data_IF_620561110122
#
_entry.id   IF_620561110122
#
_cell.length_a   1.000
_cell.length_b   1.000
_cell.length_c   1.000
_cell.angle_alpha   90.00
_cell.angle_beta   90.00
_cell.angle_gamma   90.00
#
_symmetry.space_group_name_H-M   'P 1'
#
loop_
_entity.id
_entity.type
_entity.pdbx_description
1 polymer ?
#
# COMPACT_ATOMS: atom_id res chain seq x y z
N UNK A 1 -24.66 -57.59 45.27
CA UNK A 1 -23.20 -57.47 45.42
C UNK A 1 -22.36 -57.62 44.84
N UNK A 2 -22.06 -56.79 43.78
CA UNK A 2 -20.81 -57.02 42.44
C UNK A 2 -20.58 -55.98 42.22
N UNK A 3 -19.12 -55.25 43.27
CA UNK A 3 -18.50 -53.65 42.35
C UNK A 3 -17.58 -54.22 41.20
N UNK A 4 -18.08 -53.49 39.77
CA UNK A 4 -16.85 -53.43 38.89
C UNK A 4 -16.76 -51.98 38.64
N UNK A 5 -16.16 -50.86 38.92
CA UNK A 5 -15.52 -49.65 38.71
C UNK A 5 -14.75 -49.71 37.10
N UNK A 6 -15.37 -49.18 36.33
CA UNK A 6 -14.95 -48.82 34.65
C UNK A 6 -15.33 -47.13 34.79
N UNK A 7 -14.28 -46.24 34.79
CA UNK A 7 -13.18 -45.22 34.38
C UNK A 7 -13.11 -45.28 33.18
N UNK A 8 -12.94 -44.00 32.74
CA UNK A 8 -12.05 -43.37 31.36
C UNK A 8 -13.13 -42.95 30.61
N UNK A 9 -12.95 -41.48 30.49
CA UNK A 9 -13.12 -40.78 29.61
C UNK A 9 -14.48 -40.44 28.09
N UNK A 10 -15.52 -39.52 28.96
CA UNK A 10 -15.71 -38.78 27.51
C UNK A 10 -14.82 -37.76 27.32
N UNK A 11 -14.20 -37.68 25.91
CA UNK A 11 -13.64 -37.17 25.81
C UNK A 11 -13.59 -35.59 25.11
N UNK A 12 -13.28 -34.78 25.60
CA UNK A 12 -13.60 -33.19 25.70
C UNK A 12 -12.94 -32.94 23.64
N UNK A 13 -13.61 -33.29 22.89
CA UNK A 13 -13.51 -32.51 21.61
C UNK A 13 -13.62 -31.08 21.66
N UNK A 14 -12.77 -30.37 22.35
CA UNK A 14 -12.71 -29.13 22.16
C UNK A 14 -12.15 -28.73 20.56
N UNK A 15 -12.88 -29.11 19.67
CA UNK A 15 -12.45 -28.44 18.02
C UNK A 15 -11.86 -27.22 17.97
N UNK A 16 -10.95 -26.88 18.27
CA UNK A 16 -10.15 -25.66 18.37
C UNK A 16 -9.53 -26.08 16.70
N UNK A 17 -10.73 -24.88 15.88
CA UNK A 17 -10.81 -24.15 14.57
C UNK A 17 -9.76 -23.49 14.68
N UNK A 18 -8.22 -24.00 14.42
CA UNK A 18 -7.48 -22.91 13.96
C UNK A 18 -7.71 -22.42 12.48
N UNK A 19 -8.62 -20.89 12.70
CA UNK A 19 -8.28 -19.98 12.13
C UNK A 19 -7.13 -19.34 11.53
N UNK A 20 -6.50 -20.66 11.13
CA UNK A 20 -5.23 -20.13 9.89
C UNK A 20 -5.66 -18.35 9.40
N UNK A 21 -5.14 -17.29 9.73
CA UNK A 21 -5.16 -16.09 9.01
C UNK A 21 -4.70 -16.24 7.35
N UNK A 22 -5.70 -16.45 6.37
CA UNK A 22 -4.78 -16.54 5.01
C UNK A 22 -3.98 -15.16 4.65
N UNK A 23 -2.46 -15.80 5.43
CA UNK A 23 -1.63 -14.95 4.74
C UNK A 23 -1.55 -15.11 3.37
N UNK A 24 -2.18 -14.53 2.35
CA UNK A 24 -2.26 -14.33 0.79
C UNK A 24 -1.12 -13.49 0.33
N UNK A 25 -0.22 -14.20 -0.08
CA UNK A 25 0.95 -14.00 -0.51
C UNK A 25 0.95 -12.28 -0.85
N UNK A 26 1.91 -11.37 -0.39
CA UNK A 26 1.37 -10.34 -0.70
C UNK A 26 2.05 -9.65 -2.33
N UNK A 27 1.69 -9.48 -3.28
CA UNK A 27 1.31 -9.61 -4.84
C UNK A 27 2.54 -8.35 -4.60
N UNK A 28 3.95 -8.72 -5.44
CA UNK A 28 4.99 -8.11 -5.29
C UNK A 28 4.59 -7.41 -6.58
N UNK A 29 5.25 -5.88 -6.63
CA UNK A 29 5.06 -4.89 -7.09
C UNK A 29 7.06 -4.21 -7.87
N UNK A 30 6.57 -4.40 -8.98
CA UNK A 30 8.25 -4.03 -9.71
C UNK A 30 8.91 -2.39 -8.70
N UNK A 31 7.66 -1.69 -8.81
CA UNK A 31 8.12 0.12 -8.26
C UNK A 31 8.45 -0.37 -6.99
N UNK A 32 8.06 -1.17 -6.09
CA UNK A 32 8.42 -1.13 -4.73
C UNK A 32 10.09 -1.24 -4.53
N UNK A 33 10.64 -2.06 -5.79
CA UNK A 33 12.22 -1.45 -5.71
C UNK A 33 13.04 -0.76 -5.88
N UNK A 34 12.16 0.29 -5.82
CA UNK A 34 12.73 2.05 -6.29
C UNK A 34 12.38 3.05 -4.94
N UNK A 35 13.63 4.16 -5.29
CA UNK A 35 13.89 5.22 -4.17
C UNK A 35 12.43 5.37 -3.51
N UNK A 36 12.43 5.68 -1.76
CA UNK A 36 11.22 5.66 -1.37
C UNK A 36 10.99 7.46 -1.18
N UNK A 37 11.75 8.36 -1.48
CA UNK A 37 12.19 9.78 -1.43
C UNK A 37 12.77 10.11 -3.21
N UNK A 38 12.21 11.35 -3.10
CA UNK A 38 12.17 12.64 -3.98
C UNK A 38 12.87 13.97 -3.78
N UNK A 39 13.51 14.56 -4.72
CA UNK A 39 13.92 16.00 -4.54
C UNK A 39 12.57 17.03 -4.72
N UNK A 40 12.01 17.39 -4.07
CA UNK A 40 10.91 18.24 -3.84
C UNK A 40 11.33 19.48 -3.75
N UNK A 41 12.58 20.03 -3.74
CA UNK A 41 12.97 21.58 -3.22
C UNK A 41 12.68 22.70 -3.81
N UNK A 42 12.22 22.31 -5.35
CA UNK A 42 12.27 23.42 -6.63
C UNK A 42 10.43 22.92 -7.04
N UNK A 43 9.69 22.38 -5.86
CA UNK A 43 8.38 22.21 -5.85
C UNK A 43 7.33 23.39 -6.23
N UNK A 44 6.63 24.16 -6.49
CA UNK A 44 5.38 25.06 -5.76
C UNK A 44 5.18 24.51 -4.61
N UNK A 45 5.12 25.55 -3.37
CA UNK A 45 4.40 24.90 -2.23
C UNK A 45 3.30 24.17 -2.07
N UNK A 46 2.30 24.34 -2.94
CA UNK A 46 1.32 23.37 -2.99
C UNK A 46 2.02 21.87 -2.58
N UNK A 47 2.88 21.67 -4.21
CA UNK A 47 3.08 19.95 -4.17
C UNK A 47 4.45 20.10 -3.29
N UNK A 48 4.65 20.82 -2.52
CA UNK A 48 5.86 20.22 -1.17
C UNK A 48 4.92 19.78 -0.46
N UNK A 49 3.79 20.54 -0.18
CA UNK A 49 2.88 20.26 1.29
C UNK A 49 2.40 18.58 0.75
N UNK A 50 1.72 18.84 -0.47
CA UNK A 50 1.24 16.86 -0.91
C UNK A 50 1.86 16.31 -0.59
N UNK A 51 3.11 16.49 -1.00
CA UNK A 51 4.53 15.51 -0.87
C UNK A 51 4.20 15.13 0.55
N UNK A 52 4.33 16.27 1.72
CA UNK A 52 4.85 15.75 3.30
C UNK A 52 3.24 14.83 3.44
N UNK A 53 2.18 15.22 2.99
CA UNK A 53 1.31 14.69 3.70
C UNK A 53 1.33 13.06 2.79
N UNK A 54 1.62 12.84 1.54
CA UNK A 54 1.69 11.61 1.01
C UNK A 54 2.91 10.44 1.81
N UNK A 55 3.70 11.05 1.78
CA UNK A 55 4.86 10.75 2.57
C UNK A 55 4.37 10.36 4.18
N UNK A 56 3.65 10.88 5.18
CA UNK A 56 3.56 10.55 5.88
C UNK A 56 1.81 9.98 6.05
N UNK A 57 1.16 9.99 5.55
CA UNK A 57 -0.23 9.12 4.99
C UNK A 57 -0.10 7.59 4.41
N UNK A 58 0.68 7.62 3.35
CA UNK A 58 0.82 6.67 2.50
C UNK A 58 1.48 5.50 2.24
N UNK A 59 2.70 5.68 3.49
CA UNK A 59 3.72 4.92 3.68
C UNK A 59 3.28 3.68 4.32
N UNK A 60 1.99 3.30 5.19
CA UNK A 60 1.31 3.20 6.22
C UNK A 60 1.00 1.17 5.31
N UNK A 61 0.86 1.05 4.32
CA UNK A 61 0.28 -0.13 3.75
C UNK A 61 1.02 -0.90 2.80
N UNK A 62 1.89 0.15 2.36
CA UNK A 62 3.06 -0.46 1.66
C UNK A 62 3.63 0.88 1.07
N UNK A 63 5.11 0.55 0.51
CA UNK A 63 6.11 1.42 0.53
C UNK A 63 5.81 2.53 -0.65
N UNK A 64 6.27 3.94 -0.23
CA UNK A 64 6.33 5.20 -0.90
C UNK A 64 6.80 4.91 -2.30
N UNK A 65 7.62 3.96 -2.92
CA UNK A 65 7.63 3.85 -3.92
C UNK A 65 6.93 3.44 -5.00
N UNK A 66 5.71 2.87 -4.47
CA UNK A 66 5.02 2.41 -5.02
C UNK A 66 4.44 3.20 -6.34
N UNK A 67 3.81 4.19 -5.45
CA UNK A 67 3.06 5.53 -6.27
C UNK A 67 3.96 6.20 -6.65
N UNK A 68 5.58 6.40 -6.65
CA UNK A 68 6.39 7.20 -7.01
C UNK A 68 6.95 6.94 -8.50
N UNK A 69 6.98 5.52 -8.56
CA UNK A 69 7.76 4.98 -9.85
C UNK A 69 6.52 4.47 -10.55
N UNK A 70 5.10 4.61 -10.41
CA UNK A 70 4.11 3.90 -11.18
C UNK A 70 3.90 5.02 -12.70
N UNK A 71 3.11 3.69 -13.42
CA UNK A 71 3.02 4.56 -15.06
C UNK A 71 1.40 5.44 -15.20
N UNK A 72 1.04 5.83 -13.91
CA UNK A 72 -0.24 6.12 -13.76
C UNK A 72 0.08 7.42 -13.90
N UNK A 73 -1.53 8.94 -14.56
CA UNK A 73 -1.19 10.17 -15.30
C UNK A 73 -2.50 10.27 -15.24
N UNK A 74 -2.56 12.17 -15.01
CA UNK A 74 -3.65 12.88 -14.65
C UNK A 74 -4.73 12.02 -13.98
N UNK A 75 -5.94 11.81 -14.30
CA UNK A 75 -7.13 11.55 -13.80
C UNK A 75 -6.71 9.72 -13.23
N UNK A 76 -6.13 9.36 -13.63
CA UNK A 76 -5.13 7.85 -12.71
C UNK A 76 -5.01 8.26 -11.16
N UNK A 77 -4.45 9.41 -11.24
CA UNK A 77 -4.49 9.48 -10.27
C UNK A 77 -5.31 9.94 -8.72
N UNK A 78 -6.34 10.59 -9.43
CA UNK A 78 -7.58 10.91 -8.33
C UNK A 78 -8.31 9.50 -7.86
N UNK A 79 -8.59 8.66 -9.18
CA UNK A 79 -8.94 7.25 -9.29
C UNK A 79 -8.17 6.50 -8.11
N UNK A 80 -7.36 6.23 -8.71
CA UNK A 80 -5.94 5.25 -7.65
C UNK A 80 -5.91 5.82 -6.19
N UNK A 81 -5.92 6.87 -5.76
CA UNK A 81 -5.97 7.59 -4.66
C UNK A 81 -7.27 7.32 -3.79
N UNK A 82 -8.15 7.38 -4.37
CA UNK A 82 -9.43 7.14 -4.00
C UNK A 82 -10.30 5.70 -3.60
N UNK A 83 -9.61 4.86 -4.76
CA UNK A 83 -9.52 3.75 -4.55
C UNK A 83 -8.54 3.23 -3.13
N UNK A 84 -7.54 3.61 -2.58
CA UNK A 84 -6.54 3.48 -1.42
C UNK A 84 -7.90 3.65 -0.50
N UNK A 85 -7.97 4.92 -0.24
CA UNK A 85 -8.87 5.37 0.99
C UNK A 85 -10.10 4.53 1.52
N UNK A 86 -10.21 3.61 -0.02
CA UNK A 86 -11.83 2.48 0.23
C UNK A 86 -10.69 1.28 1.25
N UNK A 87 -9.62 1.42 1.29
CA UNK A 87 -8.96 0.15 1.90
C UNK A 87 -8.79 0.00 3.90
N UNK A 88 -9.21 -0.95 4.75
CA UNK A 88 -9.50 -0.85 5.81
C UNK A 88 -8.15 -0.15 6.79
N UNK A 89 -8.37 0.57 7.12
CA UNK A 89 -7.36 1.16 8.20
C UNK A 89 -6.60 2.60 7.55
N UNK A 90 -6.91 3.01 5.84
CA UNK A 90 -6.41 4.28 5.05
C UNK A 90 -6.37 4.91 5.89
N UNK A 91 -5.82 5.71 7.00
CA UNK A 91 -5.92 7.31 6.98
C UNK A 91 -5.75 8.70 6.26
N UNK A 92 -5.91 8.48 4.63
CA UNK A 92 -6.43 9.55 3.99
C UNK A 92 -7.64 9.93 3.92
N UNK A 93 -7.81 10.74 4.58
CA UNK A 93 -9.05 11.70 4.25
C UNK A 93 -9.77 12.24 2.75
N UNK A 94 -11.43 12.75 2.65
CA UNK A 94 -11.48 13.35 1.35
C UNK A 94 -10.81 14.55 1.58
N UNK A 95 -10.53 15.55 2.75
CA UNK A 95 -9.26 16.56 2.39
C UNK A 95 -8.12 16.72 1.74
N UNK A 96 -7.29 15.15 2.46
CA UNK A 96 -6.02 15.14 1.99
C UNK A 96 -5.95 14.73 0.48
N UNK A 97 -6.82 13.65 -0.16
CA UNK A 97 -6.66 13.26 -0.82
C UNK A 97 -6.28 13.93 -2.78
N UNK A 98 -6.97 15.08 -2.65
CA UNK A 98 -7.17 16.58 -3.90
C UNK A 98 -5.54 16.52 -3.90
N UNK A 99 -5.00 16.76 -2.50
CA UNK A 99 -3.16 16.93 -2.26
C UNK A 99 -2.61 16.23 -2.62
N UNK A 100 -2.53 15.13 -2.35
CA UNK A 100 -1.76 13.61 -2.28
C UNK A 100 -2.07 13.51 -4.15
N UNK A 101 -3.43 13.57 -4.69
CA UNK A 101 -3.35 13.52 -5.96
C UNK A 101 -3.21 14.59 -6.97
N UNK A 102 -2.49 15.84 -6.65
CA UNK A 102 -2.53 16.83 -6.99
C UNK A 102 -0.95 17.16 -7.05
N UNK A 103 -0.03 16.49 -6.21
CA UNK A 103 1.44 16.04 -5.63
C UNK A 103 1.50 14.60 -7.12
N UNK A 104 1.30 14.40 -7.09
CA UNK A 104 1.21 13.27 -7.55
C UNK A 104 0.84 13.04 -9.53
N UNK A 105 0.22 13.71 -10.08
CA UNK A 105 0.22 14.58 -11.02
C UNK A 105 1.40 15.35 -11.49
N UNK A 106 1.62 16.34 -10.49
CA UNK A 106 3.00 17.23 -11.31
C UNK A 106 3.76 16.70 -10.76
N UNK A 107 4.11 15.61 -9.37
CA UNK A 107 5.63 14.81 -10.18
C UNK A 107 6.08 14.27 -11.14
N UNK A 108 4.91 13.28 -11.53
CA UNK A 108 4.85 12.17 -12.39
C UNK A 108 4.66 13.28 -13.45
N UNK A 109 4.15 14.51 -14.20
CA UNK A 109 4.51 15.42 -15.32
C UNK A 109 6.15 15.82 -15.20
N UNK A 110 6.26 15.93 -14.10
CA UNK A 110 8.52 16.78 -13.88
C UNK A 110 8.86 15.68 -13.75
N UNK A 111 8.78 14.85 -13.50
CA UNK A 111 9.93 13.69 -13.72
C UNK A 111 9.58 12.38 -14.54
N UNK A 112 8.49 12.64 -15.66
CA UNK A 112 7.92 11.77 -16.54
C UNK A 112 9.42 10.94 -17.38
N UNK A 113 10.40 11.61 -17.45
CA UNK A 113 11.69 11.30 -18.24
C UNK A 113 12.36 10.23 -17.27
N UNK A 114 12.73 10.49 -15.84
CA UNK A 114 12.74 9.87 -14.74
C UNK A 114 12.43 8.39 -14.48
N UNK A 115 10.98 8.07 -14.69
CA UNK A 115 10.14 7.18 -14.24
C UNK A 115 9.92 6.56 -15.77
N UNK A 116 10.22 6.89 -16.45
CA UNK A 116 10.37 6.01 -18.50
C UNK A 116 11.47 5.52 -18.17
N UNK A 117 12.71 5.76 -17.74
CA UNK A 117 14.05 5.11 -17.69
C UNK A 117 14.14 4.23 -16.55
N UNK A 118 13.35 4.76 -15.61
CA UNK A 118 13.17 3.04 -14.17
C UNK A 118 12.50 2.19 -14.89
N UNK A 119 11.28 2.59 -15.86
CA UNK A 119 11.02 1.28 -16.25
C UNK A 119 11.82 0.42 -17.51
N UNK A 120 12.26 1.52 -18.42
CA UNK A 120 12.88 0.65 -19.52
C UNK A 120 14.15 0.08 -18.63
N UNK A 121 14.94 -0.01 -18.25
CA UNK A 121 15.73 -0.30 -16.69
C UNK A 121 15.32 -1.88 -16.43
N UNK A 122 13.69 -2.22 -16.04
CA UNK A 122 13.22 -3.09 -15.96
C UNK A 122 12.94 -4.31 -16.78
N UNK A 123 12.31 -3.62 -18.02
CA UNK A 123 11.89 -4.13 -19.20
C UNK A 123 13.15 -4.46 -19.77
N UNK A 124 14.19 -4.02 -19.73
CA UNK A 124 15.55 -4.64 -20.56
C UNK A 124 16.51 -5.71 -19.73
N UNK A 125 15.88 -6.42 -19.10
CA UNK A 125 16.17 -7.09 -17.57
C UNK A 125 15.84 -8.54 -17.99
#
# INVERSE_FOLDING_TARGET
MKKVMFLVLVVSFVATALILPSLAAAKKFPQDKGPTTIDVSKYPKEHTEGYNLFMAKCKKCHTIARPIWSKFQGEDWDRYTKKMMRKPGCPVTPQDQPKIAGFLKYDHKTREKEILDYWKKLEGK
#
